data_IF_531000611067
#
_entry.id   IF_531000611067
#
_cell.length_a   1.000
_cell.length_b   1.000
_cell.length_c   1.000
_cell.angle_alpha   90.00
_cell.angle_beta   90.00
_cell.angle_gamma   90.00
#
_symmetry.space_group_name_H-M   'P 1'
#
loop_
_entity.id
_entity.type
_entity.pdbx_description
1 polymer ?
#
# COMPACT_ATOMS: atom_id res chain seq x y z
N UNK A 1 -0.48 -7.33 -2.55
CA UNK A 1 0.44 -6.05 -3.25
C UNK A 1 -0.65 -4.87 -2.96
N UNK A 2 0.36 -3.80 -3.00
CA UNK A 2 -0.23 -2.38 -2.43
C UNK A 2 -0.20 -1.40 -3.65
N UNK A 3 -0.85 -0.70 -4.00
CA UNK A 3 -0.82 0.21 -5.36
C UNK A 3 -0.93 1.43 -4.50
N UNK A 4 -0.09 2.38 -4.45
CA UNK A 4 -0.09 3.81 -3.21
C UNK A 4 0.27 4.88 -4.60
N UNK A 5 -0.61 5.87 -4.41
CA UNK A 5 0.14 6.94 -5.59
C UNK A 5 0.18 6.33 -6.78
N UNK A 6 1.55 6.89 -7.58
CA UNK A 6 1.50 6.57 -8.38
C UNK A 6 2.46 5.05 -8.57
N UNK A 7 3.08 4.63 -7.27
CA UNK A 7 3.99 3.49 -6.98
C UNK A 7 3.06 1.95 -6.67
N UNK A 8 3.98 0.88 -7.12
CA UNK A 8 3.36 -0.43 -6.57
C UNK A 8 4.19 -1.07 -5.90
N UNK A 9 3.76 -1.20 -4.65
CA UNK A 9 4.45 -2.02 -3.47
C UNK A 9 4.12 -3.75 -3.40
N UNK A 10 5.25 -4.47 -2.85
CA UNK A 10 5.04 -5.54 -2.09
C UNK A 10 4.82 -5.20 -0.85
N UNK A 11 3.79 -6.29 -0.34
CA UNK A 11 3.44 -5.75 1.09
C UNK A 11 3.82 -7.11 1.26
N UNK A 12 4.01 -7.50 3.28
CA UNK A 12 4.27 -8.60 4.05
C UNK A 12 4.01 -8.28 5.25
N UNK A 13 3.63 -9.66 6.17
CA UNK A 13 3.24 -9.91 7.38
C UNK A 13 3.90 -8.55 8.13
N UNK A 14 3.28 -7.97 9.16
CA UNK A 14 3.68 -6.96 9.82
C UNK A 14 4.01 -5.81 9.48
N UNK A 15 3.87 -5.22 7.96
CA UNK A 15 4.63 -4.25 7.51
C UNK A 15 3.17 -3.33 7.53
N UNK A 16 3.39 -2.05 8.48
CA UNK A 16 3.01 -0.68 9.17
C UNK A 16 2.97 0.58 7.88
N UNK A 17 1.24 0.46 7.57
CA UNK A 17 1.56 1.67 6.39
C UNK A 17 1.05 2.74 6.79
N UNK A 18 1.07 4.39 6.91
CA UNK A 18 0.27 5.26 7.02
C UNK A 18 -0.04 5.74 5.43
N UNK A 19 -1.47 6.30 5.05
CA UNK A 19 -1.52 7.01 4.16
C UNK A 19 -2.49 7.89 4.62
N UNK A 20 -1.90 9.57 4.01
CA UNK A 20 -2.75 10.71 4.14
C UNK A 20 -3.60 10.27 3.12
N UNK A 21 -4.86 11.77 3.49
CA UNK A 21 -5.60 12.41 2.68
C UNK A 21 -5.39 11.85 1.41
N UNK A 22 -6.49 11.40 0.63
CA UNK A 22 -7.06 11.83 -1.00
C UNK A 22 -5.54 10.79 -1.37
N UNK A 23 -5.18 9.74 -0.68
CA UNK A 23 -4.00 9.27 -1.35
C UNK A 23 -4.87 8.30 -2.26
N UNK A 24 -4.65 8.09 -3.68
CA UNK A 24 -4.88 6.80 -4.24
C UNK A 24 -4.60 5.42 -3.60
N UNK A 25 -5.45 4.84 -3.61
CA UNK A 25 -4.73 3.30 -2.71
C UNK A 25 -5.45 2.22 -2.76
N UNK A 26 -5.30 1.17 -3.58
CA UNK A 26 -5.63 -0.45 -3.53
C UNK A 26 -4.95 -1.79 -2.91
N UNK A 27 -5.43 -2.53 -2.33
CA UNK A 27 -4.93 -3.46 -1.88
C UNK A 27 -5.26 -4.80 -2.60
N UNK A 28 -4.58 -5.82 -2.86
CA UNK A 28 -4.90 -6.59 -3.72
C UNK A 28 -4.00 -8.02 -3.06
N UNK A 29 -4.95 -9.06 -2.74
CA UNK A 29 -4.13 -10.32 -2.40
C UNK A 29 -4.05 -11.25 -3.91
N UNK A 30 -4.67 -10.98 -4.92
CA UNK A 30 -4.91 -11.95 -5.88
C UNK A 30 -3.27 -11.72 -6.78
N UNK A 31 -3.73 -13.65 -6.99
CA UNK A 31 -2.08 -14.38 -7.48
C UNK A 31 -1.53 -14.48 -6.79
N UNK A 32 -1.62 -14.65 -5.73
CA UNK A 32 -0.53 -15.44 -3.99
C UNK A 32 -1.45 -16.92 -4.00
N UNK A 33 -0.88 -17.61 -4.73
CA UNK A 33 -1.35 -19.54 -4.22
C UNK A 33 -0.89 -19.41 -2.47
N UNK A 34 -1.67 -19.49 -2.07
CA UNK A 34 -1.55 -19.82 -0.02
C UNK A 34 -1.56 -21.79 0.10
N UNK A 35 -0.47 -22.24 0.32
CA UNK A 35 -0.91 -23.44 1.26
C UNK A 35 -1.11 -23.25 2.70
N UNK A 36 -1.39 -22.39 3.32
CA UNK A 36 -2.18 -22.04 4.27
C UNK A 36 -3.16 -21.35 4.52
N UNK A 37 -4.34 -22.13 4.93
CA UNK A 37 -5.59 -21.73 5.63
C UNK A 37 -6.12 -20.54 6.09
N UNK A 38 -4.63 -19.84 7.22
CA UNK A 38 -4.95 -18.98 8.37
C UNK A 38 -5.67 -17.94 7.65
N UNK A 39 -6.90 -17.12 8.09
CA UNK A 39 -7.20 -15.87 7.84
C UNK A 39 -5.73 -14.36 7.40
N UNK A 40 -6.30 -13.49 6.68
CA UNK A 40 -5.54 -12.16 6.32
C UNK A 40 -6.26 -11.44 7.34
N UNK A 41 -4.97 -10.51 8.00
CA UNK A 41 -6.08 -9.63 9.14
C UNK A 41 -5.20 -8.65 8.43
N UNK A 42 -5.96 -7.36 8.36
CA UNK A 42 -5.44 -6.07 8.32
C UNK A 42 -6.15 -5.26 9.01
N UNK A 43 -5.55 -4.63 10.30
CA UNK A 43 -5.93 -3.66 11.22
C UNK A 43 -5.51 -2.03 10.71
N UNK A 44 -6.86 -2.02 10.71
CA UNK A 44 -6.95 -0.17 10.28
C UNK A 44 -7.56 0.66 11.12
N UNK A 45 -6.58 1.90 11.58
CA UNK A 45 -7.57 2.96 12.42
C UNK A 45 -7.00 4.25 11.10
N UNK A 46 -8.68 4.63 10.97
CA UNK A 46 -9.14 5.60 10.48
C UNK A 46 -9.51 6.84 11.44
N UNK A 47 -8.48 7.93 10.71
CA UNK A 47 -8.97 9.07 11.80
C UNK A 47 -8.67 10.24 11.23
N UNK A 48 -9.60 11.32 11.30
CA UNK A 48 -8.91 12.67 10.74
C UNK A 48 -7.91 13.72 11.49
N UNK A 49 -7.57 14.87 10.58
CA UNK A 49 -6.66 15.85 11.24
C UNK A 49 -7.32 16.05 12.54
N UNK A 50 -8.11 16.43 12.39
CA UNK A 50 -9.16 17.20 13.56
C UNK A 50 -9.89 16.53 14.40
N UNK A 51 -9.57 15.08 14.90
CA UNK A 51 -10.30 14.37 15.82
C UNK A 51 -10.25 14.73 16.93
N UNK A 52 -8.87 15.32 17.47
CA UNK A 52 -9.29 15.99 18.77
C UNK A 52 -9.69 17.83 18.72
N UNK A 53 -10.38 18.39 17.29
CA UNK A 53 -10.66 19.30 17.64
C UNK A 53 -9.86 20.52 16.87
N UNK A 54 -10.38 21.27 15.81
CA UNK A 54 -9.43 22.36 14.78
C UNK A 54 -8.21 22.77 15.53
N UNK A 55 -8.55 23.32 17.05
CA UNK A 55 -7.21 23.80 17.80
C UNK A 55 -6.42 22.70 17.90
N UNK A 56 -6.26 21.49 17.95
CA UNK A 56 -5.30 20.36 18.40
C UNK A 56 -4.28 20.73 17.58
N UNK A 57 -4.13 21.16 16.52
CA UNK A 57 -2.92 20.85 15.62
C UNK A 57 -1.95 22.26 15.56
N UNK A 58 -3.24 23.53 15.97
CA UNK A 58 -2.26 24.66 16.26
C UNK A 58 -1.70 24.93 17.57
N UNK A 59 -1.61 24.16 18.25
CA UNK A 59 -0.47 24.35 19.67
C UNK A 59 0.82 24.17 19.34
N UNK A 60 2.23 24.32 20.14
CA UNK A 60 3.07 24.10 19.96
C UNK A 60 3.65 22.70 20.50
N UNK A 61 3.17 21.98 20.82
CA UNK A 61 3.29 20.16 20.70
C UNK A 61 2.80 19.42 19.34
N UNK A 62 1.88 19.89 18.91
CA UNK A 62 1.79 19.50 17.98
C UNK A 62 2.41 19.72 16.51
N UNK A 63 3.32 20.49 16.33
CA UNK A 63 4.02 20.96 15.42
C UNK A 63 5.03 19.87 14.64
N UNK A 64 5.44 18.66 15.46
CA UNK A 64 5.73 17.49 14.59
C UNK A 64 5.10 16.66 13.91
N UNK A 65 3.47 16.66 14.66
CA UNK A 65 2.69 15.92 14.00
C UNK A 65 2.12 16.65 12.70
N UNK A 66 2.25 17.91 12.40
CA UNK A 66 1.38 18.92 11.32
C UNK A 66 2.39 18.45 9.95
N UNK A 67 3.47 18.43 10.77
CA UNK A 67 5.12 18.04 9.62
C UNK A 67 4.89 16.68 9.30
N UNK A 68 4.49 15.62 10.16
CA UNK A 68 4.13 14.27 9.83
C UNK A 68 2.92 13.62 8.97
N UNK A 69 1.95 14.38 8.88
CA UNK A 69 0.59 14.62 8.51
C UNK A 69 0.79 14.98 6.98
N UNK A 70 1.38 16.25 6.72
CA UNK A 70 2.26 16.74 5.44
C UNK A 70 2.81 15.05 4.68
N UNK A 71 3.71 14.76 5.64
CA UNK A 71 4.54 13.20 4.51
C UNK A 71 3.77 12.42 4.64
N UNK A 72 2.63 12.13 5.27
CA UNK A 72 2.02 11.35 5.35
C UNK A 72 1.33 11.14 3.67
N UNK A 73 0.69 12.46 3.61
CA UNK A 73 0.30 12.73 2.12
C UNK A 73 1.21 11.83 0.80
N UNK A 74 2.38 11.64 1.51
CA UNK A 74 3.09 10.53 0.34
C UNK A 74 3.13 8.76 0.38
N UNK A 75 2.60 8.46 1.73
CA UNK A 75 2.50 7.78 2.43
C UNK A 75 3.41 7.36 2.11
N UNK A 76 3.82 6.44 3.52
CA UNK A 76 4.75 6.18 4.61
C UNK A 76 4.66 4.99 4.95
N UNK A 77 6.01 3.96 5.01
CA UNK A 77 6.04 2.64 5.73
C UNK A 77 6.95 2.91 6.45
N UNK A 78 6.18 1.84 7.81
CA UNK A 78 7.65 2.35 9.10
C UNK A 78 8.62 0.89 8.82
N UNK A 79 9.92 0.91 9.44
CA UNK A 79 11.04 0.41 9.08
C UNK A 79 11.32 -0.29 10.66
N UNK A 80 12.08 -1.30 10.53
CA UNK A 80 12.51 -1.80 11.74
C UNK A 80 13.23 -0.77 12.52
N UNK A 81 13.54 -0.79 13.71
CA UNK A 81 12.83 -1.23 15.12
C UNK A 81 11.46 -0.94 14.86
N UNK A 82 10.83 0.45 14.22
CA UNK A 82 9.85 0.95 15.01
C UNK A 82 8.68 0.60 14.25
N UNK A 83 8.72 -0.33 13.16
CA UNK A 83 7.73 -1.14 12.24
C UNK A 83 7.18 -2.08 13.21
N UNK A 84 7.46 -2.66 13.93
CA UNK A 84 7.04 -3.73 15.33
C UNK A 84 6.81 -3.09 17.00
N UNK A 85 7.11 -2.23 16.96
CA UNK A 85 6.78 -1.39 18.17
C UNK A 85 5.18 -0.85 18.02
N UNK A 86 5.13 0.02 16.41
CA UNK A 86 3.58 0.56 15.83
C UNK A 86 2.71 -0.84 15.86
N UNK A 87 3.15 -1.93 15.33
CA UNK A 87 2.13 -2.84 15.01
C UNK A 87 1.71 -3.59 16.79
N UNK A 88 2.34 -3.10 17.90
CA UNK A 88 2.39 -3.59 19.11
C UNK A 88 1.26 -2.64 20.30
N UNK A 89 1.48 -1.86 19.78
CA UNK A 89 0.53 -0.69 20.03
C UNK A 89 -0.55 -0.38 19.20
N UNK A 90 -0.50 -0.73 18.23
CA UNK A 90 -1.97 -1.31 17.61
C UNK A 90 -2.68 -2.17 18.03
N UNK A 91 -2.20 -3.05 18.39
CA UNK A 91 -2.73 -4.71 19.02
C UNK A 91 -3.34 -4.19 20.19
N UNK A 92 -2.31 -3.46 20.94
CA UNK A 92 -2.93 -2.79 22.32
C UNK A 92 -4.25 -1.87 22.18
N UNK A 93 -4.14 -1.27 22.02
CA UNK A 93 -5.12 -0.38 21.66
C UNK A 93 -6.56 -0.47 20.53
N UNK A 94 -6.55 -2.03 19.76
CA UNK A 94 -7.54 -2.77 19.64
C UNK A 94 -8.48 -3.17 20.92
N UNK A 95 -7.61 -3.79 21.47
CA UNK A 95 -7.51 -4.19 22.80
C UNK A 95 -8.62 -3.70 24.27
N UNK A 96 -8.31 -2.31 23.97
CA UNK A 96 -8.92 -1.29 24.81
C UNK A 96 -10.29 -1.00 24.39
N UNK A 97 -11.51 -0.64 25.05
CA UNK A 97 -12.40 -0.36 25.10
C UNK A 97 -12.24 1.20 24.59
N UNK A 98 -13.27 2.36 24.02
CA UNK A 98 -13.25 3.11 24.01
C UNK A 98 -13.33 3.59 25.15
N UNK A 99 -12.24 4.79 25.36
CA UNK A 99 -12.38 5.11 26.94
C UNK A 99 -10.96 6.38 26.66
N UNK A 100 -10.52 7.33 27.97
CA UNK A 100 -9.24 8.13 27.65
C UNK A 100 -8.62 7.39 27.80
N UNK A 101 -8.13 6.32 28.07
CA UNK A 101 -7.06 4.99 28.04
C UNK A 101 -6.48 5.01 27.08
N UNK A 102 -7.59 4.71 25.72
CA UNK A 102 -7.52 4.18 24.40
C UNK A 102 -7.36 5.50 23.77
N UNK A 103 -7.41 7.03 23.86
CA UNK A 103 -7.62 8.22 23.62
C UNK A 103 -5.66 8.24 24.06
N UNK A 104 -5.46 8.03 24.88
CA UNK A 104 -3.59 8.56 25.58
C UNK A 104 -3.11 7.19 24.67
N UNK A 105 -3.54 6.05 24.64
CA UNK A 105 -2.35 4.74 23.44
C UNK A 105 -2.16 5.74 22.46
N UNK A 106 -3.58 5.95 21.24
CA UNK A 106 -3.76 6.49 20.13
C UNK A 106 -2.47 7.35 20.31
N UNK A 107 -2.40 8.53 21.39
CA UNK A 107 -1.54 9.59 21.35
C UNK A 107 0.25 9.43 21.22
N UNK A 108 0.30 8.29 22.39
CA UNK A 108 1.08 7.65 22.19
C UNK A 108 2.05 6.88 21.01
N UNK A 109 1.23 6.08 19.93
CA UNK A 109 0.98 5.69 18.96
C UNK A 109 1.57 6.67 18.19
N UNK A 110 0.83 8.09 18.15
CA UNK A 110 1.31 9.13 17.06
C UNK A 110 2.30 9.82 17.54
N UNK A 111 2.71 10.16 18.48
CA UNK A 111 4.42 10.38 18.91
C UNK A 111 5.36 9.28 18.84
N UNK A 112 4.94 8.29 18.20
CA UNK A 112 6.07 7.29 18.47
C UNK A 112 6.16 7.33 17.16
N UNK A 113 5.59 7.84 15.74
CA UNK A 113 5.59 7.90 14.63
C UNK A 113 6.03 8.82 14.16
N UNK A 114 5.73 10.02 14.96
CA UNK A 114 6.28 11.85 14.24
C UNK A 114 7.58 11.71 14.77
N UNK A 115 8.26 11.03 15.88
CA UNK A 115 9.67 11.36 16.04
C UNK A 115 10.42 10.25 15.32
N UNK A 116 10.33 9.50 14.59
CA UNK A 116 11.05 8.03 13.67
C UNK A 116 11.43 8.63 12.79
N UNK A 117 12.90 8.85 12.05
CA UNK A 117 13.35 8.44 10.90
C UNK A 117 13.28 7.03 10.20
N UNK A 118 12.90 6.04 10.81
CA UNK A 118 13.20 4.72 10.39
C UNK A 118 11.85 4.73 9.68
N UNK A 119 11.57 5.05 8.31
CA UNK A 119 10.24 5.14 7.29
C UNK A 119 11.31 5.07 6.24
N UNK A 120 10.48 4.85 5.16
CA UNK A 120 10.21 4.84 3.90
C UNK A 120 9.38 5.57 3.14
N UNK A 121 8.93 6.86 2.28
CA UNK A 121 8.05 7.23 1.50
C UNK A 121 7.56 6.28 0.39
N UNK A 122 6.73 6.01 0.09
CA UNK A 122 6.00 5.19 -0.84
C UNK A 122 5.49 5.80 -2.35
N UNK A 123 5.45 7.23 -2.12
CA UNK A 123 5.15 7.84 -3.29
C UNK A 123 6.02 8.71 -3.57
N UNK A 124 6.58 9.43 -4.78
CA UNK A 124 7.23 11.03 -4.96
C UNK A 124 6.92 11.68 -5.50
N UNK A 125 5.13 11.93 -5.29
CA UNK A 125 4.29 13.06 -5.13
C UNK A 125 3.58 13.24 -4.46
N UNK A 126 3.48 13.92 -3.41
CA UNK A 126 2.37 14.58 -2.56
C UNK A 126 0.88 14.66 -3.74
N UNK A 127 0.59 13.56 -3.59
CA UNK A 127 -0.70 13.33 -4.24
C UNK A 127 -2.15 13.68 -3.49
N UNK A 128 -1.81 15.12 -3.40
CA UNK A 128 -3.13 15.90 -2.92
C UNK A 128 -4.29 15.37 -4.52
N UNK A 129 -4.96 14.43 -4.48
CA UNK A 129 -6.19 13.90 -5.47
C UNK A 129 -7.08 14.53 -4.40
N UNK A 130 -7.62 15.81 -4.98
CA UNK A 130 -8.45 16.31 -4.63
C UNK A 130 -10.17 16.03 -5.13
N UNK A 131 -9.47 14.93 -5.43
CA UNK A 131 -11.13 14.20 -6.32
C UNK A 131 -11.96 13.93 -5.35
N UNK A 132 -13.19 13.75 -5.74
CA UNK A 132 -14.73 13.57 -5.08
C UNK A 132 -15.37 12.10 -4.87
N UNK A 133 -15.59 11.72 -3.96
CA UNK A 133 -15.89 10.23 -4.02
C UNK A 133 -15.93 9.60 -4.96
N UNK A 134 -16.82 9.57 -6.12
CA UNK A 134 -17.09 9.18 -7.23
C UNK A 134 -15.91 9.39 -8.28
N UNK A 135 -14.71 10.57 -8.39
CA UNK A 135 -13.53 9.64 -8.72
C UNK A 135 -12.83 8.84 -8.36
N UNK A 136 -12.87 8.73 -7.04
CA UNK A 136 -11.71 7.45 -5.83
C UNK A 136 -12.54 6.37 -6.53
N UNK A 137 -13.89 6.50 -6.79
CA UNK A 137 -14.67 5.14 -6.68
C UNK A 137 -14.18 4.19 -8.47
N UNK A 138 -13.79 5.19 -9.26
CA UNK A 138 -13.58 4.98 -10.61
C UNK A 138 -12.03 4.24 -10.87
N UNK A 139 -11.09 5.34 -9.87
CA UNK A 139 -9.80 4.69 -10.33
C UNK A 139 -9.53 3.37 -9.18
N UNK A 140 -10.22 2.97 -8.39
CA UNK A 140 -10.65 1.89 -7.32
C UNK A 140 -10.98 0.56 -8.21
N UNK A 141 -11.84 1.09 -9.49
CA UNK A 141 -12.54 0.20 -10.66
C UNK A 141 -11.27 -0.36 -11.22
N UNK A 142 -10.34 0.95 -11.51
CA UNK A 142 -9.45 0.76 -12.68
C UNK A 142 -8.10 -0.04 -11.81
N UNK A 143 -7.91 0.26 -10.61
CA UNK A 143 -7.03 -0.60 -9.96
C UNK A 143 -7.10 -2.37 -10.18
N UNK A 144 -8.51 -2.38 -9.55
CA UNK A 144 -9.50 -3.84 -8.92
C UNK A 144 -9.03 -4.32 -10.56
N UNK A 145 -9.11 -3.78 -11.94
CA UNK A 145 -9.38 -4.26 -12.73
C UNK A 145 -7.77 -4.84 -13.61
N UNK A 146 -6.93 -3.96 -12.97
CA UNK A 146 -5.40 -3.90 -13.82
C UNK A 146 -5.27 -5.01 -12.32
N UNK A 147 -4.80 -4.96 -11.21
CA UNK A 147 -4.82 -5.78 -10.09
C UNK A 147 -5.10 -7.39 -10.82
N UNK A 148 -6.28 -7.87 -11.54
CA UNK A 148 -6.71 -8.94 -11.55
C UNK A 148 -6.36 -9.32 -12.74
N UNK A 149 -6.24 -8.42 -13.63
CA UNK A 149 -5.67 -9.18 -15.14
C UNK A 149 -3.94 -8.71 -16.11
N UNK A 150 -3.38 -8.32 -14.87
CA UNK A 150 -2.37 -8.04 -15.03
C UNK A 150 -1.33 -9.06 -15.82
N UNK A 151 -1.56 -10.22 -16.30
CA UNK A 151 -0.57 -11.12 -16.58
C UNK A 151 -1.40 -11.59 -17.77
N UNK A 152 -2.31 -11.13 -18.30
CA UNK A 152 -2.59 -10.66 -19.57
C UNK A 152 -2.68 -9.48 -20.16
N UNK A 153 -2.95 -9.37 -21.95
CA UNK A 153 -2.67 -7.96 -22.47
C UNK A 153 -4.26 -7.13 -21.90
N UNK A 154 -3.77 -6.11 -21.48
CA UNK A 154 -4.78 -5.11 -20.98
C UNK A 154 -5.60 -3.85 -22.28
N UNK A 155 -7.01 -4.00 -22.79
CA UNK A 155 -7.20 -3.15 -23.56
C UNK A 155 -7.56 -1.46 -22.76
N UNK A 156 -7.00 -0.36 -23.24
CA UNK A 156 -7.04 0.71 -22.78
C UNK A 156 -8.31 0.87 -23.39
N UNK A 157 -9.32 0.46 -24.24
CA UNK A 157 -10.82 0.20 -24.80
C UNK A 157 -11.46 -0.13 -23.57
N UNK A 158 -11.40 -1.17 -23.00
CA UNK A 158 -11.98 -2.34 -22.03
C UNK A 158 -12.09 -1.63 -20.62
N UNK A 159 -10.90 -0.58 -20.27
CA UNK A 159 -10.77 -0.10 -18.74
C UNK A 159 -11.64 1.12 -19.04
N UNK A 160 -11.10 1.86 -20.52
CA UNK A 160 -12.36 2.97 -19.68
C UNK A 160 -13.79 2.57 -20.14
N UNK A 161 -13.83 1.89 -20.72
CA UNK A 161 -15.84 1.38 -20.76
C UNK A 161 -15.89 0.82 -19.20
N UNK A 162 -15.02 0.35 -18.37
CA UNK A 162 -15.35 -0.18 -17.06
C UNK A 162 -15.91 1.09 -15.81
N UNK A 163 -15.50 2.05 -16.43
CA UNK A 163 -15.96 3.87 -15.77
C UNK A 163 -16.83 4.48 -16.44
N UNK A 164 -17.05 4.19 -17.77
CA UNK A 164 -18.16 5.23 -18.52
C UNK A 164 -17.38 6.37 -18.99
N UNK A 165 -16.25 6.08 -19.30
CA UNK A 165 -15.08 6.88 -20.40
C UNK A 165 -14.97 6.59 -21.78
N UNK A 166 -14.68 7.96 -22.48
CA UNK A 166 -14.11 7.52 -23.81
C UNK A 166 -12.64 7.66 -23.55
N UNK A 167 -11.91 6.74 -24.36
CA UNK A 167 -10.27 6.62 -24.24
C UNK A 167 -9.57 7.58 -24.11
N UNK A 168 -9.55 8.91 -24.92
CA UNK A 168 -9.18 10.05 -24.39
C UNK A 168 -9.53 10.63 -23.01
N UNK A 169 -10.66 10.60 -22.72
CA UNK A 169 -10.74 11.58 -21.39
C UNK A 169 -10.68 10.43 -20.25
N UNK A 170 -10.46 9.24 -20.37
CA UNK A 170 -10.25 8.15 -19.46
C UNK A 170 -8.54 8.36 -19.25
N UNK A 171 -7.43 8.58 -20.42
CA UNK A 171 -6.14 8.80 -20.13
C UNK A 171 -5.91 10.32 -19.63
N UNK A 172 -6.42 11.22 -19.86
CA UNK A 172 -6.41 12.49 -19.12
C UNK A 172 -6.36 12.14 -17.74
N UNK A 173 -7.76 12.06 -16.93
CA UNK A 173 -8.20 11.07 -15.84
C UNK A 173 -6.97 10.86 -15.31
N UNK A 174 -6.86 9.11 -15.87
CA UNK A 174 -6.05 8.36 -15.17
C UNK A 174 -4.83 9.04 -14.93
N UNK A 175 -3.79 9.72 -15.76
CA UNK A 175 -2.64 10.24 -15.41
C UNK A 175 -2.53 11.58 -14.65
N UNK A 176 -3.91 12.37 -14.47
CA UNK A 176 -4.11 13.43 -13.44
C UNK A 176 -4.24 13.00 -11.94
N UNK A 177 -4.96 11.88 -12.53
CA UNK A 177 -5.62 11.36 -10.97
C UNK A 177 -4.24 10.39 -10.07
N UNK A 178 -3.40 9.82 -10.85
CA UNK A 178 -2.54 8.88 -10.20
C UNK A 178 -1.08 8.73 -10.67
N UNK A 179 -0.67 9.92 -11.57
CA UNK A 179 0.60 10.28 -11.81
C UNK A 179 0.82 9.24 -13.35
N UNK A 180 0.71 8.14 -13.44
CA UNK A 180 0.80 7.64 -14.55
C UNK A 180 0.16 7.47 -15.57
N UNK A 181 0.54 7.15 -16.77
CA UNK A 181 -0.57 6.33 -18.09
C UNK A 181 -1.29 4.76 -17.37
N UNK A 182 -1.82 4.31 -17.99
CA UNK A 182 -2.14 3.01 -17.64
C UNK A 182 -1.55 2.03 -18.33
N UNK A 183 -0.42 2.70 -19.01
CA UNK A 183 0.44 1.71 -19.62
C UNK A 183 1.80 1.25 -18.47
N UNK A 184 1.98 2.75 -17.88
CA UNK A 184 2.90 2.53 -17.02
C UNK A 184 2.33 2.14 -15.59
N UNK A 185 0.96 2.15 -15.08
CA UNK A 185 0.66 1.46 -14.23
C UNK A 185 0.67 -0.13 -14.41
N UNK A 186 0.36 -0.69 -15.39
CA UNK A 186 0.36 -1.95 -15.59
C UNK A 186 1.70 -2.52 -15.67
N UNK A 187 2.84 -1.89 -16.09
CA UNK A 187 4.29 -2.20 -16.30
C UNK A 187 4.32 -2.12 -14.25
N UNK A 188 4.10 -1.57 -13.29
CA UNK A 188 4.66 -0.91 -12.40
C UNK A 188 3.95 -2.20 -11.56
N UNK A 189 2.84 -2.79 -12.01
CA UNK A 189 1.97 -3.78 -11.19
C UNK A 189 3.05 -5.26 -11.74
N UNK A 190 3.17 -5.06 -12.74
CA UNK A 190 3.83 -6.72 -13.04
C UNK A 190 5.10 -6.55 -12.32
N UNK A 191 6.07 -5.69 -12.23
CA UNK A 191 7.28 -5.55 -11.83
C UNK A 191 7.16 -6.04 -10.18
N UNK A 192 6.07 -5.54 -9.59
CA UNK A 192 5.98 -5.43 -7.74
C UNK A 192 5.64 -6.97 -8.08
N UNK A 193 4.92 -7.83 -8.65
CA UNK A 193 4.65 -9.07 -8.66
C UNK A 193 5.21 -10.07 -8.56
N UNK A 194 6.56 -9.75 -9.58
CA UNK A 194 7.72 -10.26 -10.07
C UNK A 194 8.61 -9.89 -9.03
N UNK A 195 8.98 -9.31 -8.16
CA UNK A 195 9.84 -8.68 -7.19
C UNK A 195 9.59 -10.34 -5.80
N UNK A 196 8.21 -10.07 -5.72
CA UNK A 196 7.58 -10.89 -4.69
C UNK A 196 7.93 -12.43 -5.30
N UNK A 197 7.82 -13.07 -6.38
CA UNK A 197 7.97 -13.82 -7.07
C UNK A 197 9.54 -14.31 -6.66
N UNK A 198 10.46 -13.28 -7.45
CA UNK A 198 11.60 -13.68 -6.79
C UNK A 198 12.51 -13.97 -5.36
N UNK A 199 11.58 -12.99 -4.12
CA UNK A 199 11.82 -13.50 -3.05
C UNK A 199 11.44 -14.55 -2.40
N UNK A 200 10.38 -15.31 -2.68
CA UNK A 200 9.60 -15.96 -2.62
C UNK A 200 9.51 -17.54 -3.47
N UNK A 201 9.50 -17.93 -4.48
CA UNK A 201 9.77 -18.89 -5.17
C UNK A 201 11.19 -19.28 -5.92
N UNK A 202 11.09 -20.51 -5.77
CA UNK A 202 12.58 -21.15 -6.90
C UNK A 202 12.09 -21.16 -8.27
N UNK A 203 11.04 -20.63 -8.83
CA UNK A 203 10.88 -20.32 -10.14
C UNK A 203 12.53 -19.85 -10.56
N UNK A 204 12.26 -20.61 -11.97
CA UNK A 204 13.68 -19.37 -12.83
C UNK A 204 13.06 -18.03 -13.05
N UNK A 205 13.57 -17.01 -13.41
CA UNK A 205 13.82 -15.73 -13.59
C UNK A 205 12.86 -15.22 -14.86
N UNK A 206 13.17 -16.55 -16.14
CA UNK A 206 12.54 -16.71 -17.16
C UNK A 206 10.73 -16.64 -17.23
N UNK A 207 10.36 -17.98 -16.30
CA UNK A 207 9.28 -18.24 -16.10
C UNK A 207 8.18 -17.38 -15.00
N UNK A 208 8.96 -17.08 -13.87
CA UNK A 208 8.40 -15.34 -13.87
C UNK A 208 8.40 -14.37 -14.58
N UNK A 209 9.31 -14.16 -15.05
CA UNK A 209 8.47 -12.82 -16.36
C UNK A 209 7.94 -13.05 -17.31
N UNK A 210 7.68 -14.19 -17.54
CA UNK A 210 6.44 -14.89 -18.43
C UNK A 210 4.94 -15.28 -17.91
N UNK A 211 5.36 -15.61 -16.32
CA UNK A 211 4.25 -15.64 -15.41
C UNK A 211 3.28 -14.52 -15.29
N UNK A 212 3.92 -13.19 -15.45
CA UNK A 212 3.52 -11.81 -15.38
C UNK A 212 3.81 -11.08 -16.12
N UNK A 213 3.13 -11.74 -17.66
CA UNK A 213 3.35 -10.98 -19.14
C UNK A 213 4.20 -9.98 -19.37
N UNK A 214 5.59 -10.77 -19.13
CA UNK A 214 6.99 -10.02 -20.18
C UNK A 214 6.86 -11.17 -21.26
N UNK A 215 6.23 -11.06 -22.44
CA UNK A 215 6.61 -11.99 -23.76
C UNK A 215 8.23 -11.54 -24.20
N UNK A 216 9.28 -10.91 -23.62
CA UNK A 216 10.70 -10.60 -23.89
C UNK A 216 11.02 -10.18 -22.47
N UNK A 217 12.28 -11.25 -22.90
CA UNK A 217 13.46 -10.96 -21.59
C UNK A 217 14.52 -9.66 -21.79
N UNK A 218 14.98 -9.53 -22.65
CA UNK A 218 15.43 -8.48 -23.24
C UNK A 218 14.59 -7.37 -22.72
N UNK A 219 13.27 -6.49 -22.88
CA UNK A 219 12.61 -5.53 -22.29
C UNK A 219 12.47 -5.63 -21.11
N UNK A 220 11.97 -7.38 -20.36
CA UNK A 220 12.20 -7.22 -19.08
C UNK A 220 13.30 -6.80 -18.29
N UNK A 221 14.28 -7.52 -18.56
CA UNK A 221 15.24 -6.83 -18.10
C UNK A 221 15.98 -5.45 -17.47
N UNK A 222 15.63 -4.79 -18.98
CA UNK A 222 15.72 -3.18 -18.95
C UNK A 222 14.56 -2.74 -18.27
N UNK A 223 13.14 -3.15 -18.31
CA UNK A 223 12.43 -2.47 -17.38
C UNK A 223 12.66 -2.75 -15.57
N UNK A 224 13.31 -4.07 -15.30
CA UNK A 224 13.54 -4.35 -14.21
C UNK A 224 14.68 -3.26 -13.80
N UNK A 225 16.26 -3.41 -14.07
CA UNK A 225 17.17 -2.81 -14.28
C UNK A 225 16.82 -0.95 -13.99
N UNK A 226 15.67 -0.16 -14.66
CA UNK A 226 15.20 1.09 -14.83
C UNK A 226 14.53 0.99 -13.53
N UNK A 227 13.78 0.22 -13.23
CA UNK A 227 13.16 0.16 -11.45
C UNK A 227 13.53 0.17 -10.40
N UNK A 228 14.36 -1.42 -10.29
CA UNK A 228 15.29 -1.47 -9.27
C UNK A 228 16.41 -1.04 -9.22
N UNK A 229 17.11 -0.55 -10.06
CA UNK A 229 18.64 -0.14 -10.29
C UNK A 229 19.63 -1.46 -10.30
N UNK A 230 18.97 -2.54 -10.81
CA UNK A 230 19.94 -3.93 -10.44
C UNK A 230 19.16 -4.74 -11.43
N UNK A 231 19.64 -5.78 -10.91
CA UNK A 231 18.96 -6.82 -12.65
C UNK A 231 18.23 -8.07 -11.47
N UNK A 232 17.47 -8.60 -11.87
CA UNK A 232 16.57 -9.81 -11.19
C UNK A 232 17.25 -10.89 -10.37
N UNK A 233 18.08 -11.29 -10.74
CA UNK A 233 19.38 -12.40 -10.08
C UNK A 233 19.85 -11.69 -8.75
N UNK A 234 20.44 -10.34 -9.40
CA UNK A 234 20.88 -9.53 -7.92
C UNK A 234 19.92 -8.97 -6.75
N UNK A 235 19.07 -9.58 -7.33
CA UNK A 235 17.33 -8.56 -6.61
C UNK A 235 17.27 -9.54 -5.58
N UNK A 236 17.16 -11.19 -6.39
CA UNK A 236 16.91 -12.22 -5.54
C UNK A 236 18.20 -12.74 -4.72
N UNK A 237 19.16 -12.71 -5.01
CA UNK A 237 20.75 -12.59 -4.16
C UNK A 237 20.24 -11.99 -2.87
N UNK A 238 20.23 -10.58 -2.97
CA UNK A 238 20.23 -9.67 -1.79
C UNK A 238 18.99 -9.71 -0.81
N UNK A 239 17.74 -11.00 -1.67
CA UNK A 239 17.06 -11.07 -0.42
C UNK A 239 16.69 -12.23 0.14
N UNK A 240 17.17 -13.46 -0.46
CA UNK A 240 17.55 -14.97 -0.20
C UNK A 240 18.84 -14.97 0.66
N UNK A 241 20.11 -14.21 0.81
CA UNK A 241 21.21 -14.35 1.57
C UNK A 241 20.70 -12.97 2.69
N UNK A 242 20.14 -12.28 2.99
CA UNK A 242 19.35 -11.74 4.19
C UNK A 242 18.84 -11.99 5.19
N UNK A 243 19.27 -12.60 6.45
CA UNK A 243 18.85 -13.40 7.52
C UNK A 243 17.54 -12.54 8.31
N UNK A 244 17.43 -11.42 7.27
CA UNK A 244 15.84 -10.77 8.11
C UNK A 244 15.05 -10.67 7.14
N UNK A 245 15.18 -11.29 5.91
CA UNK A 245 13.39 -11.44 5.19
C UNK A 245 13.51 -12.75 5.80
N UNK A 246 12.95 -13.17 6.75
CA UNK A 246 12.16 -14.30 7.33
C UNK A 246 10.80 -13.60 7.75
N UNK A 247 9.69 -14.10 7.42
CA UNK A 247 8.45 -13.85 7.40
C UNK A 247 9.04 -14.16 9.21
N UNK A 248 9.12 -13.68 10.51
CA UNK A 248 8.84 -14.24 11.59
C UNK A 248 7.56 -15.19 11.62
N UNK A 249 7.72 -15.90 11.81
CA UNK A 249 7.30 -17.46 12.26
C UNK A 249 6.59 -17.80 13.92
N UNK A 250 6.37 -16.87 13.93
CA UNK A 250 5.72 -16.26 15.73
C UNK A 250 4.30 -15.54 15.83
N UNK A 251 3.55 -15.20 15.07
CA UNK A 251 1.92 -14.71 15.26
C UNK A 251 1.25 -15.76 14.51
N UNK A 252 1.86 -17.53 14.70
CA UNK A 252 0.64 -18.17 13.98
C UNK A 252 -0.57 -18.33 15.25
N UNK A 253 -1.90 -18.75 14.77
CA UNK A 253 -2.72 -19.02 15.99
C UNK A 253 -3.67 -17.40 16.78
N UNK A 254 -4.59 -17.16 16.55
CA UNK A 254 -5.83 -16.82 16.66
C UNK A 254 -5.83 -15.05 16.22
N UNK A 255 -6.53 -15.40 15.13
CA UNK A 255 -7.93 -14.14 15.14
C UNK A 255 -8.76 -14.28 13.81
N UNK A 256 -10.34 -14.41 14.20
CA UNK A 256 -11.02 -14.13 13.51
C UNK A 256 -11.54 -13.10 13.50
N UNK A 257 -11.82 -11.94 12.57
CA UNK A 257 -12.80 -11.18 12.06
C UNK A 257 -12.30 -10.00 11.54
N UNK A 258 -12.72 -9.26 10.71
CA UNK A 258 -12.53 -8.24 9.56
C UNK A 258 -13.38 -7.30 10.78
N UNK A 259 -11.94 -6.43 11.36
CA UNK A 259 -12.06 -5.61 12.15
C UNK A 259 -11.61 -4.22 11.56
N UNK A 260 -12.75 -3.80 11.21
CA UNK A 260 -12.86 -1.93 10.81
C UNK A 260 -13.07 -1.06 11.98
N UNK A 261 -11.83 -0.98 12.65
CA UNK A 261 -11.73 -0.17 14.18
C UNK A 261 -12.15 1.20 13.43
N UNK A 262 -13.33 2.03 13.84
CA UNK A 262 -13.43 3.20 13.69
C UNK A 262 -12.78 4.08 14.72
N UNK A 263 -11.60 4.43 14.88
CA UNK A 263 -11.42 5.05 16.23
C UNK A 263 -12.33 6.38 16.31
N UNK A 264 -12.60 7.33 15.43
CA UNK A 264 -12.93 8.74 15.87
C UNK A 264 -13.49 9.20 14.82
N UNK A 265 -15.10 9.65 14.96
CA UNK A 265 -15.52 10.46 14.06
C UNK A 265 -16.80 9.97 12.57
N UNK A 266 -17.67 9.89 13.01
CA UNK A 266 -19.08 9.36 11.89
C UNK A 266 -18.83 8.47 10.73
N UNK A 267 -20.05 7.47 10.88
CA UNK A 267 -20.14 6.57 9.85
C UNK A 267 -19.62 7.01 8.89
N UNK A 268 -19.42 6.12 7.81
CA UNK A 268 -19.04 5.70 6.39
C UNK A 268 -19.14 4.36 5.92
N UNK A 269 -19.74 3.51 6.02
CA UNK A 269 -19.79 1.77 5.82
C UNK A 269 -19.34 2.02 4.24
N UNK A 270 -18.37 1.61 4.19
CA UNK A 270 -18.11 0.80 2.09
C UNK A 270 -17.22 -0.71 2.53
N UNK A 271 -18.12 -1.58 2.49
CA UNK A 271 -17.92 -2.51 2.31
C UNK A 271 -16.59 -3.03 0.95
N UNK A 272 -15.80 -3.31 1.16
CA UNK A 272 -14.90 -4.51 0.45
C UNK A 272 -15.51 -5.58 -0.22
#
# INVERSE_FOLDING_TARGET
>A
LAAIGENIHPIYSGDTIILGPNIPHYWSNEGIEFSNTAPRIMLVFKFTEYFLGSGFLEIPESQKLREFFRKAGQGIRFLEPVRSQVSKLMLEIEKISPSLLRLSKFLELLNLVTETQHLEILSDQATCFLGNERQNERIDKVYKYVMKHNSAPISLTEVAKQIHMSTEAFCRFFKRSTGNTLNEFIQKTRLARVCQDLMQSELSITEIAFNHGFNNLSNFNRQFRKHKKMTPREYRKLFQESPSGTPTEHLSNKWEADIDLFLFGQNSITSC
#
